data_IF_177183544037
#
_entry.id   IF_177183544037
#
_cell.length_a   1.000
_cell.length_b   1.000
_cell.length_c   1.000
_cell.angle_alpha   90.00
_cell.angle_beta   90.00
_cell.angle_gamma   90.00
#
_symmetry.space_group_name_H-M   'P 1'
#
loop_
_entity.id
_entity.type
_entity.pdbx_description
1 polymer ?
#
# COMPACT_ATOMS: atom_id res chain seq x y z
N UNK A 1 -3.58 -87.45 1.33
CA UNK A 1 -4.54 -86.29 1.39
C UNK A 1 -3.77 -85.06 2.25
N UNK A 2 -3.07 -84.37 1.40
CA UNK A 2 -2.35 -82.35 1.73
C UNK A 2 -1.94 -81.99 3.17
N UNK A 3 -0.51 -81.78 2.98
CA UNK A 3 -0.02 -80.12 2.92
C UNK A 3 0.54 -80.29 4.35
N UNK A 4 1.40 -79.70 4.68
CA UNK A 4 1.69 -78.62 5.36
C UNK A 4 3.11 -78.37 5.38
N UNK A 5 3.68 -77.10 5.26
CA UNK A 5 4.97 -76.56 4.72
C UNK A 5 5.30 -75.46 5.88
N UNK A 6 7.31 -75.62 5.61
CA UNK A 6 7.67 -74.87 6.93
C UNK A 6 7.79 -73.42 6.59
N UNK A 7 8.38 -72.59 7.50
CA UNK A 7 9.39 -71.81 7.70
C UNK A 7 10.01 -71.29 9.32
N UNK A 8 11.12 -71.68 9.37
CA UNK A 8 11.50 -70.52 10.79
C UNK A 8 12.17 -69.52 10.29
N UNK A 9 11.66 -68.21 10.78
CA UNK A 9 12.82 -67.09 10.41
C UNK A 9 13.83 -67.17 11.87
N UNK A 10 14.83 -67.10 11.47
CA UNK A 10 15.82 -65.92 12.58
C UNK A 10 17.41 -66.51 11.72
N UNK A 11 17.99 -67.15 11.04
CA UNK A 11 19.20 -67.27 10.54
C UNK A 11 20.02 -66.46 9.28
N UNK A 12 18.99 -65.59 8.31
CA UNK A 12 19.59 -65.57 7.58
C UNK A 12 20.04 -63.64 7.94
N UNK A 13 20.52 -63.09 8.88
CA UNK A 13 20.80 -62.03 9.17
C UNK A 13 22.43 -61.77 9.58
N UNK A 14 22.64 -62.93 10.34
CA UNK A 14 23.95 -62.76 10.51
C UNK A 14 25.16 -63.32 10.47
N UNK A 15 24.25 -64.31 9.01
CA UNK A 15 25.41 -64.77 7.95
C UNK A 15 25.83 -63.78 6.47
N UNK A 16 26.06 -62.74 6.22
CA UNK A 16 26.88 -62.21 5.85
C UNK A 16 27.90 -61.66 6.25
N UNK A 17 28.34 -60.95 7.61
CA UNK A 17 29.32 -60.61 7.93
C UNK A 17 30.68 -61.64 8.35
N UNK A 18 29.87 -62.89 8.30
CA UNK A 18 30.99 -63.54 8.80
C UNK A 18 32.22 -64.63 7.64
N UNK A 19 30.93 -64.32 6.51
CA UNK A 19 31.88 -65.38 5.84
C UNK A 19 33.17 -64.88 4.81
N UNK A 20 33.24 -63.40 4.95
CA UNK A 20 34.16 -62.90 4.08
C UNK A 20 35.50 -62.90 4.62
N UNK A 21 35.36 -63.27 6.28
CA UNK A 21 36.80 -63.20 6.85
C UNK A 21 36.95 -64.52 6.56
N UNK A 22 36.50 -65.57 6.35
CA UNK A 22 37.61 -66.87 6.54
C UNK A 22 38.05 -67.53 5.00
N UNK A 23 37.65 -66.74 4.21
CA UNK A 23 37.99 -66.76 2.82
C UNK A 23 39.00 -66.30 2.58
N UNK A 24 40.75 -66.53 3.19
CA UNK A 24 42.08 -65.97 2.82
C UNK A 24 42.75 -64.86 3.28
N UNK A 25 43.55 -65.38 4.87
CA UNK A 25 44.55 -64.29 4.78
C UNK A 25 45.44 -63.59 4.21
N UNK A 26 45.10 -62.73 3.55
CA UNK A 26 45.68 -61.76 2.92
C UNK A 26 45.13 -60.79 1.76
N UNK A 27 44.52 -61.36 1.07
CA UNK A 27 43.35 -60.65 0.08
C UNK A 27 42.26 -59.67 0.78
N UNK A 28 41.66 -60.01 1.57
CA UNK A 28 40.43 -59.66 2.44
C UNK A 28 40.55 -58.11 2.69
N UNK A 29 41.29 -57.66 3.32
CA UNK A 29 42.17 -56.50 3.66
C UNK A 29 41.91 -54.99 2.59
N UNK A 30 42.69 -55.42 0.84
CA UNK A 30 42.51 -55.08 0.25
C UNK A 30 41.01 -54.71 -0.62
N UNK A 31 40.29 -56.17 -0.21
CA UNK A 31 39.05 -55.53 -1.00
C UNK A 31 37.93 -54.96 0.04
N UNK A 32 38.25 -55.11 1.64
CA UNK A 32 37.68 -54.16 2.39
C UNK A 32 38.22 -52.84 2.18
N UNK A 33 39.49 -52.61 2.27
CA UNK A 33 40.21 -51.27 2.08
C UNK A 33 39.69 -50.57 0.99
N UNK A 34 39.42 -51.29 -0.80
CA UNK A 34 38.59 -50.65 -1.60
C UNK A 34 37.51 -49.85 -1.46
N UNK A 35 36.51 -50.96 -1.18
CA UNK A 35 35.60 -50.95 -0.99
C UNK A 35 35.36 -49.29 0.16
N UNK A 36 35.49 -49.69 1.31
CA UNK A 36 35.94 -48.12 2.28
C UNK A 36 36.39 -47.12 1.81
N UNK A 37 37.40 -47.03 1.05
CA UNK A 37 37.88 -46.13 0.14
C UNK A 37 36.77 -45.47 -1.11
N UNK A 38 36.13 -46.29 -1.82
CA UNK A 38 35.25 -46.16 -2.66
C UNK A 38 33.90 -45.23 -1.97
N UNK A 39 33.79 -46.00 -0.63
CA UNK A 39 31.79 -45.98 -0.33
C UNK A 39 32.60 -44.46 0.37
N UNK A 40 34.06 -43.73 1.01
CA UNK A 40 34.23 -42.84 1.91
C UNK A 40 34.10 -41.61 0.62
N UNK A 41 34.72 -42.26 -0.45
CA UNK A 41 35.01 -41.28 -1.72
C UNK A 41 33.99 -40.55 -2.28
N UNK A 42 32.80 -41.76 -2.72
CA UNK A 42 31.06 -41.74 -2.99
C UNK A 42 30.87 -41.00 -1.92
N UNK A 43 30.70 -41.20 -0.70
CA UNK A 43 30.19 -40.44 0.30
C UNK A 43 30.44 -38.82 0.63
N UNK A 44 31.84 -38.62 0.32
CA UNK A 44 32.40 -37.54 0.62
C UNK A 44 32.26 -36.38 -0.58
N UNK A 45 32.11 -37.05 -1.51
CA UNK A 45 31.39 -36.20 -3.14
C UNK A 45 30.17 -36.26 -2.96
N UNK A 46 29.08 -36.79 -2.96
CA UNK A 46 27.49 -37.29 -2.62
C UNK A 46 26.96 -36.12 -1.60
N UNK A 47 28.11 -35.93 -0.40
CA UNK A 47 27.88 -34.91 0.64
C UNK A 47 28.05 -33.48 0.58
N UNK A 48 29.33 -33.49 -0.07
CA UNK A 48 29.71 -32.21 -0.55
C UNK A 48 29.20 -31.68 -1.21
N UNK A 49 28.43 -32.52 -2.32
CA UNK A 49 27.34 -32.19 -3.65
C UNK A 49 26.72 -31.71 -3.05
N UNK A 50 26.09 -32.42 -2.26
CA UNK A 50 24.17 -31.95 -1.69
C UNK A 50 24.14 -30.99 -0.77
N UNK A 51 25.79 -30.28 0.05
CA UNK A 51 26.20 -29.23 1.04
C UNK A 51 26.33 -28.61 0.05
N UNK A 52 26.93 -28.21 -0.92
CA UNK A 52 26.83 -26.96 -1.46
C UNK A 52 25.78 -26.58 -2.70
N UNK A 53 24.80 -27.41 -2.79
CA UNK A 53 23.60 -27.05 -3.37
C UNK A 53 22.57 -26.69 -2.67
N UNK A 54 22.75 -27.31 -1.09
CA UNK A 54 21.49 -26.47 0.12
C UNK A 54 22.65 -25.40 0.15
N UNK A 55 23.52 -25.27 0.06
CA UNK A 55 24.52 -23.39 0.96
C UNK A 55 23.73 -22.37 -0.44
N UNK A 56 23.71 -22.97 -2.26
CA UNK A 56 23.53 -21.95 -3.10
C UNK A 56 21.83 -21.87 -3.15
N UNK A 57 20.74 -22.66 -2.78
CA UNK A 57 19.39 -22.87 -2.35
C UNK A 57 19.42 -22.01 -1.28
N UNK A 58 20.50 -22.04 -0.18
CA UNK A 58 19.90 -21.04 0.90
C UNK A 58 20.50 -19.76 0.78
N UNK A 59 21.43 -19.71 0.22
CA UNK A 59 21.96 -18.45 -0.52
C UNK A 59 20.97 -17.67 -1.43
N UNK A 60 20.40 -18.45 -2.20
CA UNK A 60 19.68 -17.95 -3.29
C UNK A 60 18.21 -17.87 -2.53
N UNK A 61 17.55 -18.14 -1.51
CA UNK A 61 16.86 -17.98 -0.68
C UNK A 61 16.90 -16.73 0.35
N UNK A 62 17.67 -16.62 0.83
CA UNK A 62 18.04 -15.73 1.84
C UNK A 62 18.23 -13.86 0.73
N UNK A 63 18.72 -14.18 -0.55
CA UNK A 63 18.93 -13.05 -1.45
C UNK A 63 17.31 -12.54 -1.87
N UNK A 64 16.42 -13.94 -2.40
CA UNK A 64 15.15 -13.60 -2.73
C UNK A 64 14.47 -13.04 -1.50
N UNK A 65 14.88 -13.47 -0.22
CA UNK A 65 13.59 -12.98 0.71
C UNK A 65 14.35 -11.46 0.96
N UNK A 66 15.77 -11.21 1.16
CA UNK A 66 16.54 -9.84 1.13
C UNK A 66 15.50 -9.31 0.66
N UNK A 67 15.72 -9.19 -1.32
CA UNK A 67 15.14 -8.45 -1.95
C UNK A 67 13.52 -8.06 -2.18
N UNK A 68 12.94 -9.45 -1.49
CA UNK A 68 11.84 -8.93 -1.24
C UNK A 68 11.03 -8.21 0.06
N UNK A 69 12.05 -8.16 1.12
CA UNK A 69 11.90 -7.57 2.44
C UNK A 69 12.16 -6.37 2.04
N UNK A 70 12.98 -5.76 1.30
CA UNK A 70 13.87 -4.59 0.61
C UNK A 70 12.32 -3.58 -0.27
N UNK A 71 11.89 -4.53 -1.12
CA UNK A 71 10.83 -3.92 -1.76
C UNK A 71 9.55 -3.75 -1.33
N UNK A 72 9.18 -4.78 -0.05
CA UNK A 72 7.90 -4.28 1.28
C UNK A 72 8.41 -3.27 1.77
N UNK A 73 9.73 -2.54 2.58
CA UNK A 73 10.17 -1.80 2.86
C UNK A 73 10.03 -0.47 1.97
N UNK A 74 9.92 -0.35 0.58
CA UNK A 74 10.20 0.72 -0.20
C UNK A 74 8.70 0.92 -0.53
N UNK A 75 7.48 -0.04 -1.02
CA UNK A 75 6.42 0.06 -0.56
C UNK A 75 5.66 0.86 0.51
N UNK A 76 6.06 0.73 1.81
CA UNK A 76 5.64 1.15 3.21
C UNK A 76 5.86 2.45 3.06
N UNK A 77 7.26 2.91 2.61
CA UNK A 77 7.41 4.15 2.89
C UNK A 77 7.12 4.92 2.10
N UNK A 78 6.61 4.43 0.56
CA UNK A 78 5.49 5.42 -0.52
C UNK A 78 4.43 5.23 0.35
N UNK A 79 3.57 4.49 0.28
CA UNK A 79 2.18 4.43 1.36
C UNK A 79 2.35 5.44 2.55
N UNK A 80 3.43 5.78 2.92
CA UNK A 80 3.93 6.40 3.85
C UNK A 80 3.56 8.20 3.55
N UNK A 81 4.53 8.38 2.73
CA UNK A 81 4.79 9.53 1.76
C UNK A 81 3.51 9.88 1.88
N UNK A 82 2.38 9.06 0.80
CA UNK A 82 1.29 9.28 0.09
C UNK A 82 0.49 9.60 1.27
N UNK A 83 0.13 8.95 2.33
CA UNK A 83 -0.94 8.80 2.98
C UNK A 83 -0.63 10.79 4.30
N UNK A 84 0.93 10.59 4.57
CA UNK A 84 1.02 12.06 5.12
C UNK A 84 0.51 13.43 4.53
N UNK A 85 0.89 13.37 2.97
CA UNK A 85 0.47 13.91 2.06
C UNK A 85 -1.20 14.64 1.88
N UNK A 86 -1.67 13.45 1.82
CA UNK A 86 -3.11 13.44 2.18
C UNK A 86 -3.75 14.21 3.56
N UNK A 87 -2.93 13.31 4.51
CA UNK A 87 -3.88 14.13 5.66
C UNK A 87 -3.35 15.55 5.85
N UNK A 88 -2.36 15.91 5.36
CA UNK A 88 -1.89 17.63 5.08
C UNK A 88 -2.80 17.85 4.12
N UNK A 89 -3.10 17.85 3.31
CA UNK A 89 -4.09 18.10 2.44
C UNK A 89 -5.90 18.36 2.83
N UNK A 90 -6.09 17.36 3.41
CA UNK A 90 -7.11 16.89 4.40
C UNK A 90 -7.26 18.18 5.63
N UNK A 91 -6.11 18.38 6.53
CA UNK A 91 -6.25 19.71 7.20
C UNK A 91 -6.07 21.02 6.47
N UNK A 92 -5.00 21.29 6.01
CA UNK A 92 -5.38 22.61 5.10
C UNK A 92 -6.64 22.76 4.47
N UNK A 93 -7.48 22.33 3.91
CA UNK A 93 -8.75 21.89 3.54
C UNK A 93 -9.92 22.64 4.61
N UNK A 94 -9.76 21.53 5.51
CA UNK A 94 -10.22 21.60 6.92
C UNK A 94 -10.24 23.36 7.23
N UNK A 95 -8.59 23.93 7.27
CA UNK A 95 -8.56 25.11 7.58
C UNK A 95 -9.24 25.99 6.71
N UNK A 96 -9.02 25.68 5.09
CA UNK A 96 -9.79 26.68 4.18
C UNK A 96 -11.35 26.85 4.06
N UNK A 97 -12.10 25.52 4.82
CA UNK A 97 -13.12 25.87 4.68
C UNK A 97 -13.74 26.01 5.96
N UNK A 98 -13.48 25.89 7.32
CA UNK A 98 -13.59 26.98 8.26
C UNK A 98 -13.03 28.35 7.68
N UNK A 99 -12.22 29.06 6.88
CA UNK A 99 -12.30 30.27 6.42
C UNK A 99 -13.56 30.57 5.96
N UNK A 100 -13.91 30.10 4.70
CA UNK A 100 -14.73 30.46 4.23
C UNK A 100 -16.12 30.33 4.44
N UNK A 101 -16.30 29.26 5.33
CA UNK A 101 -17.66 29.06 6.20
C UNK A 101 -18.00 30.43 6.48
N UNK A 102 -19.45 30.56 6.55
CA UNK A 102 -20.07 32.47 6.90
C UNK A 102 -20.12 32.16 8.31
N UNK A 103 -20.37 32.99 9.44
CA UNK A 103 -19.76 33.25 10.67
C UNK A 103 -20.75 33.78 10.73
N UNK A 104 -21.49 33.25 12.21
CA UNK A 104 -22.80 34.05 13.07
C UNK A 104 -22.07 35.21 13.45
N UNK A 105 -22.50 36.17 12.98
CA UNK A 105 -22.11 37.64 13.08
C UNK A 105 -23.23 38.66 13.83
N UNK A 106 -24.61 38.45 13.70
CA UNK A 106 -25.64 38.56 14.53
C UNK A 106 -26.79 38.10 14.61
N UNK A 107 -27.77 38.12 15.91
CA UNK A 107 -29.09 38.07 15.79
C UNK A 107 -29.84 37.56 14.98
N UNK A 108 -30.32 37.88 13.88
CA UNK A 108 -31.01 37.93 12.88
C UNK A 108 -30.82 37.26 11.64
N UNK A 109 -29.36 37.32 11.63
CA UNK A 109 -28.79 36.37 10.35
C UNK A 109 -29.00 35.34 9.52
N UNK A 110 -29.38 35.76 8.46
CA UNK A 110 -30.41 34.62 8.04
C UNK A 110 -29.21 33.92 7.06
N UNK A 111 -29.65 32.98 5.89
CA UNK A 111 -28.97 32.11 4.91
C UNK A 111 -29.05 33.05 3.48
N UNK A 112 -29.51 33.85 3.19
CA UNK A 112 -29.24 35.35 2.68
C UNK A 112 -27.93 36.36 3.22
N UNK A 113 -28.03 36.78 4.18
CA UNK A 113 -27.22 37.37 4.90
C UNK A 113 -25.66 36.79 5.21
N UNK A 114 -25.92 35.41 4.72
CA UNK A 114 -24.63 34.36 5.02
C UNK A 114 -24.04 34.01 3.70
N UNK A 115 -24.88 34.31 2.89
CA UNK A 115 -24.50 34.64 1.37
C UNK A 115 -23.86 35.04 0.74
N UNK A 116 -24.48 36.70 1.27
CA UNK A 116 -24.34 37.86 1.06
C UNK A 116 -22.02 37.79 1.39
N UNK A 117 -22.33 37.36 2.33
CA UNK A 117 -20.71 37.70 3.06
C UNK A 117 -20.05 36.92 2.06
N UNK A 118 -20.60 35.58 1.62
CA UNK A 118 -19.32 35.19 1.35
C UNK A 118 -19.03 35.54 -0.05
N UNK A 119 -20.40 35.74 -0.98
CA UNK A 119 -20.31 36.64 -2.14
C UNK A 119 -19.52 37.84 -2.09
N UNK A 120 -19.45 38.56 -1.29
CA UNK A 120 -18.15 40.00 -0.97
C UNK A 120 -17.05 39.27 -0.86
N UNK A 121 -16.83 38.05 -0.91
CA UNK A 121 -14.89 37.12 -0.71
C UNK A 121 -14.65 36.89 -1.86
N UNK A 122 -15.81 36.59 -2.99
CA UNK A 122 -15.63 35.59 -4.01
C UNK A 122 -13.74 35.63 -4.33
N UNK A 123 -13.33 37.08 -4.83
CA UNK A 123 -12.07 36.77 -5.56
C UNK A 123 -11.02 36.57 -4.35
N UNK A 124 -11.17 36.48 -2.72
CA UNK A 124 -10.39 36.10 -1.60
C UNK A 124 -10.78 34.63 -2.01
N UNK A 125 -12.04 34.21 -2.20
CA UNK A 125 -11.96 32.61 -2.17
C UNK A 125 -11.39 31.89 -3.59
N UNK A 126 -12.00 32.33 -4.38
CA UNK A 126 -10.96 31.98 -5.86
C UNK A 126 -9.53 31.92 -5.29
N UNK A 127 -8.68 32.60 -4.95
CA UNK A 127 -7.66 32.93 -4.50
C UNK A 127 -6.58 31.20 -3.86
N UNK A 128 -7.83 31.24 -2.88
CA UNK A 128 -7.40 30.62 -1.56
C UNK A 128 -7.69 29.10 -2.37
N UNK A 129 -8.64 28.49 -3.16
CA UNK A 129 -8.94 27.64 -3.60
C UNK A 129 -7.90 27.53 -4.49
N UNK A 130 -7.19 28.25 -5.20
CA UNK A 130 -6.40 27.87 -6.28
C UNK A 130 -4.99 27.74 -5.95
N UNK A 131 -4.56 28.24 -4.50
CA UNK A 131 -3.54 28.15 -3.99
C UNK A 131 -3.65 26.73 -3.17
N UNK A 132 -4.54 26.48 -2.78
CA UNK A 132 -4.94 24.81 -2.59
C UNK A 132 -4.52 23.80 -3.47
N UNK A 133 -5.45 24.28 -4.51
CA UNK A 133 -4.88 23.40 -5.68
C UNK A 133 -3.93 22.88 -6.18
N UNK A 134 -2.86 24.09 -6.70
CA UNK A 134 -1.30 24.34 -6.87
C UNK A 134 -0.77 22.99 -5.69
N UNK A 135 -1.06 23.44 -4.39
CA UNK A 135 -0.31 22.64 -3.44
C UNK A 135 -0.59 21.12 -3.85
N UNK A 136 -1.75 20.90 -3.62
CA UNK A 136 -1.92 19.90 -3.01
C UNK A 136 -3.23 18.83 -4.24
N UNK A 137 -3.02 19.47 -5.48
CA UNK A 137 -3.46 18.46 -6.90
C UNK A 137 -3.10 16.84 -6.81
N UNK A 138 -1.84 16.76 -6.78
CA UNK A 138 -1.14 15.58 -6.78
C UNK A 138 -1.79 14.09 -6.07
N UNK A 139 -2.69 14.31 -4.69
CA UNK A 139 -3.12 13.79 -4.02
C UNK A 139 -4.13 13.86 -4.17
N UNK A 140 -4.60 14.57 -4.65
CA UNK A 140 -6.52 14.61 -5.04
C UNK A 140 -6.83 13.58 -6.21
N UNK A 141 -7.85 12.80 -5.77
CA UNK A 141 -8.71 12.32 -6.60
C UNK A 141 -9.58 13.10 -7.76
N UNK A 142 -9.11 13.02 -8.73
CA UNK A 142 -10.07 13.21 -10.38
C UNK A 142 -11.07 14.26 -10.08
N UNK A 143 -12.08 13.40 -9.46
CA UNK A 143 -13.69 13.86 -8.72
C UNK A 143 -13.45 15.08 -7.62
N UNK A 144 -12.17 14.91 -6.91
CA UNK A 144 -12.39 15.98 -5.82
C UNK A 144 -11.93 17.57 -6.65
N UNK A 145 -10.71 17.06 -7.29
CA UNK A 145 -10.18 18.26 -8.02
C UNK A 145 -10.92 18.50 -9.39
N UNK A 146 -12.34 18.26 -9.56
CA UNK A 146 -13.37 19.01 -10.93
C UNK A 146 -14.08 19.44 -9.55
N UNK A 147 -14.60 19.05 -8.95
CA UNK A 147 -15.34 19.94 -7.69
C UNK A 147 -14.72 21.39 -7.29
N UNK A 148 -13.37 21.30 -6.54
CA UNK A 148 -12.63 22.10 -6.38
C UNK A 148 -12.67 23.19 -7.70
N UNK A 149 -11.99 22.64 -9.16
CA UNK A 149 -12.61 23.85 -9.62
C UNK A 149 -13.36 24.31 -10.15
N UNK A 150 -14.67 23.82 -9.95
CA UNK A 150 -15.85 23.89 -10.07
C UNK A 150 -15.88 25.37 -9.16
N UNK A 151 -15.80 25.07 -8.14
CA UNK A 151 -16.22 26.10 -6.85
C UNK A 151 -14.93 27.42 -7.14
N UNK A 152 -13.84 27.21 -7.49
CA UNK A 152 -13.11 28.53 -7.90
C UNK A 152 -13.57 28.84 -9.19
N UNK A 153 -14.22 28.24 -10.19
CA UNK A 153 -14.75 28.81 -11.49
C UNK A 153 -15.73 29.63 -10.64
N UNK A 154 -16.94 29.06 -9.74
CA UNK A 154 -17.85 29.79 -10.15
C UNK A 154 -17.81 30.91 -8.71
N UNK A 155 -16.70 30.97 -7.83
CA UNK A 155 -15.99 32.32 -7.15
C UNK A 155 -15.71 33.26 -8.32
N UNK A 156 -14.85 33.01 -9.27
CA UNK A 156 -14.20 33.48 -10.51
C UNK A 156 -15.17 34.25 -11.44
N UNK A 157 -16.27 33.48 -11.76
CA UNK A 157 -17.41 34.44 -12.78
C UNK A 157 -18.30 35.06 -12.09
N UNK A 158 -18.28 34.95 -10.62
CA UNK A 158 -19.29 36.17 -9.62
C UNK A 158 -18.77 36.98 -8.98
N UNK A 159 -17.62 36.91 -9.02
CA UNK A 159 -16.82 38.58 -8.48
C UNK A 159 -16.80 39.51 -9.02
N UNK A 160 -17.22 39.61 -10.50
CA UNK A 160 -17.67 40.86 -11.24
C UNK A 160 -19.30 41.21 -11.56
N UNK A 161 -19.80 40.25 -10.98
CA UNK A 161 -21.71 40.28 -11.18
C UNK A 161 -21.89 41.86 -11.18
N UNK A 162 -21.41 42.56 -10.02
CA UNK A 162 -22.03 43.70 -9.40
C UNK A 162 -21.56 44.88 -10.56
N UNK A 163 -20.45 44.70 -11.52
CA UNK A 163 -20.22 45.44 -12.26
C UNK A 163 -21.27 45.20 -13.95
N UNK A 164 -21.71 43.47 -13.98
CA UNK A 164 -22.31 42.92 -15.14
C UNK A 164 -23.62 43.13 -15.66
N UNK A 165 -24.43 44.06 -14.28
CA UNK A 165 -26.00 43.45 -14.13
C UNK A 165 -26.62 44.54 -13.24
N UNK A 166 -27.55 44.89 -13.58
CA UNK A 166 -28.38 45.72 -12.63
C UNK A 166 -28.58 45.31 -11.24
N UNK A 167 -28.33 45.94 -10.40
CA UNK A 167 -27.82 45.72 -9.21
C UNK A 167 -29.06 44.82 -8.40
N UNK A 168 -29.96 44.43 -8.34
CA UNK A 168 -31.19 43.77 -7.62
C UNK A 168 -30.80 42.68 -8.51
N UNK A 169 -30.28 42.23 -9.74
CA UNK A 169 -30.01 41.27 -9.89
C UNK A 169 -29.04 40.64 -9.73
N UNK A 170 -27.62 41.19 -9.71
CA UNK A 170 -26.32 40.85 -9.61
C UNK A 170 -26.40 40.49 -8.29
N UNK A 171 -27.29 40.85 -6.95
CA UNK A 171 -26.89 40.95 -5.65
C UNK A 171 -27.67 39.17 -5.30
N UNK A 172 -29.10 38.97 -6.04
CA UNK A 172 -29.49 37.86 -6.51
C UNK A 172 -28.72 36.63 -6.86
N UNK A 173 -27.99 36.81 -8.16
CA UNK A 173 -27.06 35.55 -8.65
C UNK A 173 -25.96 35.12 -7.70
N UNK A 174 -25.36 36.54 -7.25
CA UNK A 174 -24.24 36.31 -6.45
C UNK A 174 -24.58 35.18 -5.26
N UNK A 175 -25.49 36.10 -4.90
CA UNK A 175 -25.92 35.18 -3.76
C UNK A 175 -26.51 33.30 -3.35
N UNK A 176 -27.15 33.55 -4.88
CA UNK A 176 -27.05 31.78 -4.98
C UNK A 176 -26.41 31.22 -5.56
N UNK A 177 -25.16 31.97 -6.06
CA UNK A 177 -23.85 30.98 -6.31
C UNK A 177 -22.90 30.64 -4.98
N UNK A 178 -23.17 31.68 -3.83
CA UNK A 178 -22.37 31.90 -3.09
C UNK A 178 -22.97 30.36 -1.87
N UNK A 179 -24.17 30.51 -2.53
CA UNK A 179 -25.10 29.42 -1.75
C UNK A 179 -24.76 27.86 -2.06
N UNK A 180 -24.51 27.83 -3.73
CA UNK A 180 -24.10 26.78 -4.49
C UNK A 180 -22.15 25.91 -4.21
N UNK A 181 -21.87 27.24 -4.21
CA UNK A 181 -20.30 26.95 -3.84
C UNK A 181 -20.10 26.07 -2.48
N UNK A 182 -21.48 26.65 -1.17
CA UNK A 182 -20.88 26.74 0.15
C UNK A 182 -21.67 24.97 0.04
N UNK A 183 -22.17 24.74 -0.50
CA UNK A 183 -22.72 22.83 -0.34
C UNK A 183 -22.23 22.05 -1.11
N UNK A 184 -21.30 23.08 -2.16
CA UNK A 184 -20.11 21.77 -2.68
C UNK A 184 -18.48 21.75 -1.60
N UNK A 185 -18.16 22.87 -0.79
CA UNK A 185 -17.51 22.43 -0.44
C UNK A 185 -17.52 21.61 0.73
N UNK A 186 -19.02 21.71 1.58
CA UNK A 186 -19.37 20.65 2.34
C UNK A 186 -19.37 18.85 1.71
N UNK A 187 -19.46 18.99 0.77
CA UNK A 187 -19.35 17.56 -0.26
C UNK A 187 -18.01 16.87 -0.61
N UNK A 188 -17.05 18.18 -0.81
CA UNK A 188 -15.36 18.50 -0.97
C UNK A 188 -14.96 17.86 0.67
N UNK A 189 -15.30 18.48 1.65
CA UNK A 189 -14.78 18.13 2.62
C UNK A 189 -15.51 16.84 2.90
N UNK A 190 -16.24 16.31 2.92
CA UNK A 190 -16.82 14.95 3.33
C UNK A 190 -16.03 13.71 2.24
N UNK A 191 -16.12 14.17 1.41
CA UNK A 191 -14.74 13.53 0.56
C UNK A 191 -13.59 13.28 0.89
N UNK A 192 -12.86 14.60 0.80
CA UNK A 192 -11.55 14.42 1.50
C UNK A 192 -11.19 13.56 2.96
N UNK A 193 -12.09 13.68 3.94
CA UNK A 193 -11.89 12.55 5.02
C UNK A 193 -12.46 11.19 4.94
N UNK A 194 -12.83 11.03 3.37
CA UNK A 194 -13.87 9.47 3.02
C UNK A 194 -12.14 8.94 2.34
N UNK A 195 -11.35 9.73 1.67
CA UNK A 195 -10.09 9.35 0.96
C UNK A 195 -8.92 9.11 2.11
N UNK A 196 -8.99 10.13 3.39
CA UNK A 196 -7.58 9.45 4.25
C UNK A 196 -8.37 7.55 4.97
N UNK A 197 -9.65 7.95 5.30
CA UNK A 197 -10.49 6.88 5.89
C UNK A 197 -10.08 5.24 5.24
N UNK A 198 -10.62 5.54 4.33
CA UNK A 198 -10.32 4.18 3.01
C UNK A 198 -9.05 3.67 3.28
N UNK A 199 -7.92 4.42 3.33
CA UNK A 199 -6.74 3.54 3.09
C UNK A 199 -6.11 3.28 4.49
N UNK A 200 -7.23 3.64 5.45
CA UNK A 200 -6.88 2.78 7.18
C UNK A 200 -7.26 1.59 7.17
N UNK A 201 -8.06 0.96 6.82
CA UNK A 201 -8.34 -0.29 6.39
C UNK A 201 -7.72 -1.54 5.69
N UNK A 202 -7.22 -1.06 4.85
CA UNK A 202 -6.16 -2.02 4.30
C UNK A 202 -4.77 -2.70 5.03
#
# INVERSE_FOLDING_TARGET
MNRGIKLPTSEIVVNFGSSVVALLGGGGVVLVGICAFLSKFIADRTVESHKATLNEELERLKNELAKESEFHKLKLRKAEILFNRELEAVAEFSTLYRQIMPRYSHPDMDWDDACDNVAARFSTIEEQLENYLTKHAPVLTEALREKLRQCKTTASHNKFTEYEMPEDQATATSKAAAGRLLEELVHIESGLFALVRNETRD
#
